data_IF_498960952361
#
_entry.id   IF_498960952361
#
_cell.length_a   1.000
_cell.length_b   1.000
_cell.length_c   1.000
_cell.angle_alpha   90.00
_cell.angle_beta   90.00
_cell.angle_gamma   90.00
#
_symmetry.space_group_name_H-M   'P 1'
#
loop_
_entity.id
_entity.type
_entity.pdbx_description
1 polymer ?
#
# COMPACT_ATOMS: atom_id res chain seq x y z
N UNK A 1 -9.28 90.40 -45.40
CA UNK A 1 -8.45 90.86 -45.09
C UNK A 1 -7.21 90.49 -44.27
N UNK A 2 -6.18 90.19 -44.73
CA UNK A 2 -4.53 89.56 -44.00
C UNK A 2 -5.10 88.47 -42.79
N UNK A 3 -4.48 87.12 -43.77
CA UNK A 3 -3.95 86.38 -43.13
C UNK A 3 -2.78 86.23 -41.89
N UNK A 4 -2.94 85.93 -40.07
CA UNK A 4 -2.38 85.95 -39.66
C UNK A 4 -1.62 84.12 -39.50
N UNK A 5 -0.34 84.25 -39.47
CA UNK A 5 0.48 82.78 -39.87
C UNK A 5 0.25 82.61 -38.19
N UNK A 6 -0.01 81.24 -38.18
CA UNK A 6 0.38 80.65 -36.55
C UNK A 6 1.39 79.41 -37.04
N UNK A 7 2.66 80.23 -36.85
CA UNK A 7 3.74 79.14 -36.38
C UNK A 7 3.27 78.10 -35.31
N UNK A 8 3.11 76.68 -35.49
CA UNK A 8 3.26 75.29 -34.78
C UNK A 8 4.38 75.34 -34.76
N UNK A 9 4.42 75.55 -33.49
CA UNK A 9 5.93 74.45 -32.32
C UNK A 9 5.72 73.36 -32.01
N UNK A 10 6.65 72.69 -33.15
CA UNK A 10 6.86 71.18 -32.88
C UNK A 10 7.77 70.84 -31.30
N UNK A 11 6.98 70.33 -30.36
CA UNK A 11 7.49 69.94 -29.10
C UNK A 11 7.25 68.52 -29.42
N UNK A 12 8.89 68.25 -29.41
CA UNK A 12 9.59 66.93 -29.47
C UNK A 12 9.01 65.95 -28.37
N UNK A 13 8.10 65.28 -28.74
CA UNK A 13 7.62 64.43 -27.55
C UNK A 13 8.93 63.04 -27.74
N UNK A 14 10.00 63.43 -26.70
CA UNK A 14 10.82 61.99 -26.21
C UNK A 14 9.76 60.62 -25.70
N UNK A 15 9.51 60.12 -26.54
CA UNK A 15 9.21 58.90 -26.50
C UNK A 15 10.35 58.09 -25.46
N UNK A 16 10.14 57.94 -24.26
CA UNK A 16 10.94 57.04 -23.15
C UNK A 16 10.34 55.81 -23.73
N UNK A 17 11.13 54.99 -24.70
CA UNK A 17 10.41 53.60 -23.95
C UNK A 17 10.93 52.68 -23.80
N UNK A 18 10.28 52.73 -22.60
CA UNK A 18 10.46 51.77 -21.34
C UNK A 18 10.59 50.12 -22.09
N UNK A 19 11.47 49.39 -22.65
CA UNK A 19 11.96 48.54 -22.78
C UNK A 19 11.68 47.70 -21.69
N UNK A 20 10.40 46.85 -20.92
CA UNK A 20 10.17 45.80 -20.38
C UNK A 20 10.64 44.67 -20.84
N UNK A 21 11.86 44.26 -20.37
CA UNK A 21 12.63 43.13 -20.91
C UNK A 21 12.03 42.15 -19.65
N UNK A 22 10.63 41.90 -20.29
CA UNK A 22 9.61 40.47 -19.79
C UNK A 22 11.40 39.23 -19.30
N UNK A 23 12.05 38.62 -18.92
CA UNK A 23 12.87 37.68 -18.65
C UNK A 23 11.56 36.62 -17.83
N UNK A 24 10.98 36.21 -18.98
CA UNK A 24 10.47 34.84 -19.14
C UNK A 24 11.44 34.03 -18.57
N UNK A 25 11.52 34.05 -17.28
CA UNK A 25 11.99 32.36 -16.75
C UNK A 25 11.05 31.40 -16.69
N UNK A 26 11.22 31.04 -18.25
CA UNK A 26 10.20 29.84 -18.71
C UNK A 26 11.37 28.50 -17.31
N UNK A 27 10.56 28.68 -16.06
CA UNK A 27 10.90 27.12 -15.79
C UNK A 27 10.24 26.28 -16.69
N UNK A 28 11.30 25.17 -16.64
CA UNK A 28 11.16 24.04 -17.93
C UNK A 28 11.33 23.21 -16.36
N UNK A 29 9.38 23.01 -16.06
CA UNK A 29 9.17 21.91 -15.17
C UNK A 29 9.68 20.65 -16.53
N UNK A 30 11.01 19.78 -16.34
CA UNK A 30 11.13 18.99 -16.56
C UNK A 30 10.17 18.05 -15.63
N UNK A 31 9.30 17.67 -16.50
CA UNK A 31 8.21 16.89 -16.21
C UNK A 31 8.78 15.68 -16.01
N UNK A 32 9.51 15.34 -15.06
CA UNK A 32 9.53 14.22 -14.75
C UNK A 32 8.69 13.18 -15.18
N UNK A 33 8.71 12.59 -16.07
CA UNK A 33 8.23 11.39 -16.68
C UNK A 33 7.84 10.45 -16.09
N UNK A 34 7.22 9.70 -16.15
CA UNK A 34 6.42 8.82 -14.52
C UNK A 34 7.55 8.29 -14.61
N UNK A 35 8.59 7.72 -13.19
CA UNK A 35 9.20 7.38 -12.41
C UNK A 35 9.74 6.25 -12.90
N UNK A 36 10.80 6.07 -14.30
CA UNK A 36 11.22 5.02 -15.00
C UNK A 36 10.95 3.88 -13.62
N UNK A 37 10.30 3.23 -14.03
CA UNK A 37 10.36 1.76 -13.06
C UNK A 37 11.90 0.95 -12.88
N UNK A 38 12.51 1.05 -11.99
CA UNK A 38 13.69 0.69 -11.97
C UNK A 38 13.27 -1.58 -12.10
N UNK A 39 14.58 -1.27 -13.20
CA UNK A 39 14.36 -2.51 -13.67
C UNK A 39 15.19 -3.28 -12.70
N UNK A 40 14.39 -3.96 -11.99
CA UNK A 40 14.82 -4.74 -10.61
C UNK A 40 15.62 -6.29 -11.47
N UNK A 41 16.99 -6.80 -10.95
CA UNK A 41 17.16 -8.18 -11.71
C UNK A 41 17.68 -8.88 -10.60
N UNK A 42 17.68 -8.80 -9.42
CA UNK A 42 17.55 -9.65 -8.59
C UNK A 42 16.61 -10.88 -8.61
N UNK A 43 17.08 -11.85 -8.12
CA UNK A 43 16.33 -13.30 -8.90
C UNK A 43 16.35 -13.84 -7.48
N UNK A 44 17.12 -13.52 -5.97
CA UNK A 44 16.82 -14.47 -5.22
C UNK A 44 16.85 -13.19 -3.89
N UNK A 45 15.63 -14.31 -2.66
CA UNK A 45 15.27 -13.40 -1.80
C UNK A 45 17.01 -13.60 -0.47
N UNK A 46 16.88 -12.37 -0.20
CA UNK A 46 17.56 -11.64 1.30
C UNK A 46 16.55 -11.45 2.35
N UNK A 47 17.98 -11.39 3.45
CA UNK A 47 17.39 -10.94 4.48
C UNK A 47 16.54 -9.38 4.52
N UNK A 48 15.73 -9.45 5.28
CA UNK A 48 14.43 -8.02 4.84
C UNK A 48 14.76 -7.06 6.15
N UNK A 49 15.57 -5.60 5.10
CA UNK A 49 15.98 -5.02 6.58
C UNK A 49 14.90 -3.78 6.65
N UNK A 50 14.57 -3.95 7.63
CA UNK A 50 12.90 -2.28 8.13
C UNK A 50 13.71 -1.30 8.67
N UNK A 51 13.65 -0.32 8.27
CA UNK A 51 13.90 0.93 8.98
C UNK A 51 13.79 1.17 10.39
N UNK A 52 13.78 1.52 11.03
CA UNK A 52 13.17 2.12 12.53
C UNK A 52 12.22 2.35 12.59
N UNK A 53 11.16 2.46 12.90
CA UNK A 53 9.50 3.62 13.71
C UNK A 53 9.82 3.94 14.51
N UNK A 54 10.15 5.16 14.98
CA UNK A 54 10.63 6.26 15.56
C UNK A 54 10.46 7.00 15.37
N UNK A 55 9.86 7.75 14.18
CA UNK A 55 9.37 9.07 14.18
C UNK A 55 7.92 9.24 14.36
N UNK A 56 7.58 10.02 15.03
CA UNK A 56 5.75 10.31 14.96
C UNK A 56 5.65 11.09 13.40
N UNK A 57 4.64 10.82 13.15
CA UNK A 57 3.86 11.71 11.69
C UNK A 57 3.85 12.90 12.06
N UNK A 58 3.90 14.09 11.05
CA UNK A 58 3.96 15.39 11.31
C UNK A 58 2.52 15.96 11.32
N UNK A 59 1.57 15.22 10.78
CA UNK A 59 0.13 15.31 11.08
C UNK A 59 -0.19 14.16 11.61
N UNK A 60 -1.55 14.42 12.49
CA UNK A 60 -2.48 13.60 13.49
C UNK A 60 -3.18 13.08 12.05
N UNK A 61 -3.16 11.64 13.10
CA UNK A 61 -4.60 10.59 12.44
C UNK A 61 -5.76 11.31 12.31
N UNK A 62 -6.78 11.03 11.32
CA UNK A 62 -7.77 11.52 11.33
C UNK A 62 -8.26 10.28 10.57
N UNK A 63 -9.24 9.56 11.29
CA UNK A 63 -10.36 8.72 10.43
C UNK A 63 -11.74 8.46 11.22
N UNK A 64 -12.61 8.68 10.71
CA UNK A 64 -13.96 8.18 11.07
C UNK A 64 -14.71 7.45 10.49
N UNK A 65 -15.14 6.81 11.14
CA UNK A 65 -15.89 4.96 10.65
C UNK A 65 -17.82 5.10 11.59
N UNK A 66 -18.37 4.88 9.74
CA UNK A 66 -19.78 4.80 9.84
C UNK A 66 -20.48 3.92 9.30
N UNK A 67 -22.03 3.68 9.70
CA UNK A 67 -22.47 2.88 8.63
C UNK A 67 -23.75 3.55 8.15
N UNK A 68 -23.56 3.41 6.57
CA UNK A 68 -24.75 4.53 5.91
C UNK A 68 -25.02 3.35 4.67
N UNK A 69 -26.82 3.07 4.77
CA UNK A 69 -26.98 2.98 2.92
C UNK A 69 -26.22 1.30 3.14
N UNK A 70 -26.30 0.01 3.90
CA UNK A 70 -25.69 -1.20 4.22
C UNK A 70 -24.09 -1.31 3.53
N UNK A 71 -23.53 0.07 3.87
CA UNK A 71 -21.81 -0.25 3.85
C UNK A 71 -21.28 0.94 5.05
N UNK A 72 -19.57 0.04 5.51
CA UNK A 72 -19.14 0.89 6.08
C UNK A 72 -18.75 2.30 5.67
N UNK A 73 -18.35 2.97 5.43
CA UNK A 73 -18.09 4.61 5.30
C UNK A 73 -16.80 5.06 6.25
N UNK A 74 -15.87 4.89 5.63
CA UNK A 74 -14.36 5.66 6.54
C UNK A 74 -13.72 6.64 5.51
N UNK A 75 -13.86 7.79 6.50
CA UNK A 75 -13.39 8.74 6.10
C UNK A 75 -11.70 8.87 6.71
N UNK A 76 -10.67 8.97 6.07
CA UNK A 76 -9.47 9.04 6.37
C UNK A 76 -8.47 10.30 6.00
N UNK A 77 -7.68 10.71 6.74
CA UNK A 77 -6.33 11.54 5.73
C UNK A 77 -4.91 10.49 5.49
N UNK A 78 -5.12 9.08 5.85
CA UNK A 78 -4.02 8.23 5.14
C UNK A 78 -2.66 8.22 6.57
N UNK A 79 -2.82 8.66 7.69
CA UNK A 79 -1.77 9.62 8.65
C UNK A 79 -2.14 8.16 9.58
N UNK A 80 -0.88 7.21 9.81
CA UNK A 80 -0.84 6.64 10.77
C UNK A 80 -1.05 6.69 12.17
N UNK A 81 -1.39 6.37 13.17
CA UNK A 81 -1.58 6.65 14.56
C UNK A 81 -0.38 6.08 15.75
N UNK A 82 0.28 5.75 14.81
CA UNK A 82 1.92 5.03 15.71
C UNK A 82 3.15 5.61 15.20
N UNK A 83 4.07 5.81 15.51
CA UNK A 83 5.17 5.87 15.31
C UNK A 83 5.75 5.01 13.75
N UNK A 84 6.19 6.17 13.30
CA UNK A 84 6.73 5.16 11.34
C UNK A 84 8.04 5.70 11.28
N UNK A 85 8.59 4.93 9.85
CA UNK A 85 9.85 5.37 10.13
C UNK A 85 10.43 6.33 9.38
N UNK A 86 11.64 6.71 9.04
CA UNK A 86 12.41 7.81 8.60
C UNK A 86 11.73 8.19 6.98
N UNK A 87 10.93 8.93 6.39
CA UNK A 87 10.55 8.72 4.84
C UNK A 87 11.05 10.75 4.74
N UNK A 88 11.85 10.76 3.14
CA UNK A 88 12.32 9.63 2.51
C UNK A 88 13.85 9.30 3.32
N UNK A 89 13.55 7.95 2.69
CA UNK A 89 14.96 6.92 3.35
C UNK A 89 15.69 6.46 1.67
N UNK A 90 16.73 5.67 2.21
CA UNK A 90 17.16 5.27 0.79
C UNK A 90 16.67 4.36 -0.26
N UNK A 91 15.71 3.32 0.37
CA UNK A 91 14.84 2.37 -0.57
C UNK A 91 13.33 3.17 -1.01
N UNK A 92 13.13 4.51 -0.35
CA UNK A 92 11.81 5.31 -0.53
C UNK A 92 12.09 6.43 -0.31
N UNK A 93 11.93 6.85 -1.62
CA UNK A 93 12.27 8.66 -1.98
C UNK A 93 10.63 9.31 -1.52
N UNK A 94 9.64 8.72 -0.91
CA UNK A 94 8.83 9.44 -0.95
C UNK A 94 8.18 10.22 0.64
N UNK A 95 7.81 11.12 0.58
CA UNK A 95 7.23 11.75 2.00
C UNK A 95 5.89 11.62 2.29
N UNK A 96 5.90 11.17 3.56
CA UNK A 96 4.13 10.84 4.18
C UNK A 96 3.32 12.46 3.86
N UNK A 97 2.60 12.26 3.09
CA UNK A 97 1.30 13.45 3.46
C UNK A 97 0.29 12.87 3.46
N UNK A 98 -0.85 13.61 3.79
CA UNK A 98 -2.22 13.58 4.53
C UNK A 98 -3.37 13.21 2.59
N UNK A 99 -4.00 12.40 3.02
CA UNK A 99 -4.82 12.12 1.79
C UNK A 99 -6.17 12.64 2.49
N UNK A 100 -6.64 12.38 1.50
CA UNK A 100 -8.77 12.71 1.45
C UNK A 100 -9.35 11.17 1.36
N UNK A 101 -9.16 10.24 1.88
CA UNK A 101 -10.28 9.46 1.54
C UNK A 101 -11.47 9.23 1.96
N UNK A 102 -12.65 8.44 1.34
CA UNK A 102 -14.19 7.97 1.53
C UNK A 102 -13.91 6.87 1.08
N UNK A 103 -14.33 5.76 1.53
CA UNK A 103 -14.15 4.74 1.42
C UNK A 103 -15.31 3.80 1.96
N UNK A 104 -16.16 2.99 0.51
CA UNK A 104 -17.15 2.09 1.30
C UNK A 104 -17.18 0.55 1.06
N UNK A 105 -17.42 0.02 2.32
CA UNK A 105 -16.97 -1.24 2.18
C UNK A 105 -18.59 -1.80 2.79
N UNK A 106 -18.99 -2.90 2.20
CA UNK A 106 -19.99 -3.98 2.50
C UNK A 106 -19.87 -3.74 4.02
N UNK A 107 -21.32 -3.76 4.26
CA UNK A 107 -21.35 -4.09 5.84
C UNK A 107 -21.58 -5.83 5.69
N UNK A 108 -22.03 -6.66 4.84
CA UNK A 108 -22.46 -7.64 4.75
C UNK A 108 -21.27 -8.43 3.14
N UNK A 109 -20.48 -8.69 3.71
CA UNK A 109 -19.31 -9.53 3.26
C UNK A 109 -20.51 -10.80 2.39
N UNK A 110 -19.59 -11.26 1.09
CA UNK A 110 -20.09 -12.65 0.34
C UNK A 110 -18.95 -12.76 -0.18
N UNK A 111 -18.59 -13.94 0.11
CA UNK A 111 -18.11 -14.82 -0.80
C UNK A 111 -18.34 -14.66 -2.41
N UNK A 112 -17.47 -14.43 -2.87
CA UNK A 112 -17.66 -14.47 -4.39
C UNK A 112 -17.02 -15.82 -4.70
N UNK A 113 -18.26 -16.32 -5.93
CA UNK A 113 -17.48 -18.00 -6.95
C UNK A 113 -15.94 -18.03 -7.13
N UNK A 114 -15.71 -16.71 -7.32
CA UNK A 114 -14.46 -16.52 -8.51
C UNK A 114 -13.29 -15.69 -7.45
N UNK A 115 -12.44 -16.31 -7.01
CA UNK A 115 -10.90 -15.77 -6.72
C UNK A 115 -11.02 -14.55 -7.43
N UNK A 116 -10.70 -13.28 -6.70
CA UNK A 116 -9.58 -12.22 -7.91
C UNK A 116 -8.64 -12.37 -7.18
N UNK A 117 -7.45 -12.69 -7.81
CA UNK A 117 -5.89 -13.03 -7.86
C UNK A 117 -5.57 -11.13 -7.25
N UNK A 118 -5.04 -10.53 -6.25
CA UNK A 118 -4.34 -9.65 -6.12
C UNK A 118 -3.15 -9.08 -7.50
N UNK A 119 -2.58 -10.02 -7.54
CA UNK A 119 -1.53 -10.09 -8.35
C UNK A 119 -1.27 -10.69 -10.33
N UNK A 120 -2.97 -10.57 -10.56
CA UNK A 120 -2.64 -10.33 -12.42
C UNK A 120 -2.12 -9.34 -12.51
N UNK A 121 -0.75 -9.99 -13.88
CA UNK A 121 -0.40 -9.64 -14.62
C UNK A 121 -1.92 -9.15 -15.54
N UNK A 122 -2.03 -7.60 -15.49
CA UNK A 122 -2.93 -7.14 -16.80
C UNK A 122 -2.83 -6.55 -18.02
N UNK A 123 -2.92 -6.83 -18.87
CA UNK A 123 -2.40 -5.74 -19.86
C UNK A 123 -3.20 -4.47 -19.69
N UNK A 124 -4.09 -4.37 -18.89
CA UNK A 124 -4.93 -3.60 -18.35
C UNK A 124 -4.89 -2.32 -17.67
N UNK A 125 -3.87 -2.43 -16.86
CA UNK A 125 -2.97 -1.54 -15.28
C UNK A 125 -2.38 -1.49 -14.21
N UNK A 126 -1.58 -1.20 -13.59
CA UNK A 126 -1.63 -1.88 -12.41
C UNK A 126 -2.14 -2.86 -11.57
N UNK A 127 -1.73 -4.17 -11.06
CA UNK A 127 -2.34 -5.33 -10.10
C UNK A 127 -3.42 -4.31 -9.42
N UNK A 128 -4.65 -4.79 -8.83
CA UNK A 128 -5.36 -3.97 -7.53
C UNK A 128 -4.48 -3.96 -6.73
N UNK A 129 -3.78 -2.75 -6.08
CA UNK A 129 -2.98 -2.71 -4.46
C UNK A 129 -3.48 -2.64 -3.72
N UNK A 130 -4.57 -1.74 -3.26
CA UNK A 130 -5.40 -1.97 -2.05
C UNK A 130 -5.91 -3.27 -1.38
N UNK A 131 -6.15 -3.80 -0.88
CA UNK A 131 -6.22 -5.01 -0.44
C UNK A 131 -7.58 -4.33 0.77
N UNK A 132 -7.60 -3.62 0.93
CA UNK A 132 -8.23 -3.22 2.68
C UNK A 132 -7.70 -1.99 3.33
N UNK A 133 -8.63 -1.72 4.32
CA UNK A 133 -7.60 -0.63 5.14
C UNK A 133 -8.27 -1.02 6.29
N UNK A 134 -6.99 -0.07 7.08
CA UNK A 134 -7.51 -0.26 8.99
C UNK A 134 -8.23 0.57 9.24
N UNK A 135 -8.23 0.10 10.89
CA UNK A 135 -9.22 0.79 11.71
C UNK A 135 -8.83 1.84 12.00
N UNK A 136 -7.43 2.35 11.90
CA UNK A 136 -6.63 3.62 11.66
C UNK A 136 -6.76 4.47 10.95
N UNK A 137 -7.28 3.68 9.31
CA UNK A 137 -7.91 4.42 7.96
C UNK A 137 -6.33 4.38 7.13
N UNK A 138 -5.52 3.48 7.10
CA UNK A 138 -4.10 3.15 6.39
C UNK A 138 -4.60 2.06 6.08
N UNK A 139 -4.37 2.04 4.49
CA UNK A 139 -4.77 1.21 3.38
C UNK A 139 -3.75 -0.17 3.74
N UNK A 140 -4.05 -1.06 3.52
CA UNK A 140 -3.71 -2.46 3.23
C UNK A 140 -3.10 -3.27 1.53
N UNK A 141 -1.85 -3.12 1.46
CA UNK A 141 -1.11 -3.06 0.06
C UNK A 141 -0.32 -4.26 -0.12
N UNK A 142 -0.66 -5.77 0.07
CA UNK A 142 0.45 -6.41 -0.10
C UNK A 142 1.01 -6.68 -0.91
N UNK A 143 0.55 -6.19 -1.76
CA UNK A 143 1.22 -6.46 -3.22
C UNK A 143 2.16 -5.59 -3.34
N UNK A 144 3.22 -5.63 -5.21
CA UNK A 144 3.92 -4.75 -5.33
C UNK A 144 4.18 -3.79 -6.67
N UNK A 145 4.74 -2.92 -6.71
CA UNK A 145 4.49 -2.31 -8.63
C UNK A 145 5.75 -2.89 -8.87
N UNK A 146 6.53 -3.58 -8.57
CA UNK A 146 7.75 -4.15 -9.05
C UNK A 146 7.72 -5.40 -9.28
N UNK A 147 8.28 -5.57 -10.97
CA UNK A 147 8.25 -6.50 -11.61
C UNK A 147 9.52 -7.01 -11.85
N UNK A 148 9.83 -8.36 -12.01
CA UNK A 148 12.10 -8.61 -12.66
C UNK A 148 11.51 -7.57 -13.59
N UNK A 149 12.94 -7.17 -14.22
CA UNK A 149 13.23 -6.55 -15.12
C UNK A 149 12.21 -5.39 -15.98
N UNK A 150 11.34 -4.99 -15.05
CA UNK A 150 10.45 -3.69 -15.33
C UNK A 150 9.48 -4.61 -15.91
N UNK A 151 9.45 -6.07 -16.47
CA UNK A 151 8.12 -6.24 -17.47
C UNK A 151 6.64 -6.95 -16.64
N UNK A 152 5.74 -6.51 -16.17
CA UNK A 152 5.12 -6.66 -16.05
C UNK A 152 3.88 -7.84 -16.88
N UNK A 153 4.14 -7.94 -18.15
CA UNK A 153 3.79 -9.05 -19.01
C UNK A 153 4.11 -10.53 -18.35
N UNK A 154 5.45 -10.68 -17.69
CA UNK A 154 6.01 -11.63 -17.45
C UNK A 154 5.54 -12.51 -15.78
N UNK A 155 4.86 -11.73 -15.57
CA UNK A 155 4.31 -12.39 -13.89
C UNK A 155 4.92 -12.49 -13.08
N UNK A 156 6.29 -12.09 -12.74
CA UNK A 156 7.54 -12.19 -11.78
C UNK A 156 7.10 -11.09 -10.94
N UNK A 157 6.25 -10.82 -9.83
CA UNK A 157 5.79 -9.43 -9.25
C UNK A 157 6.97 -10.03 -7.76
N UNK A 158 7.58 -9.33 -7.33
CA UNK A 158 8.70 -9.18 -6.46
C UNK A 158 7.70 -9.50 -5.06
N UNK A 159 8.20 -9.80 -3.92
CA UNK A 159 7.02 -10.36 -2.60
C UNK A 159 7.94 -9.41 -1.84
N UNK A 160 7.02 -8.52 -1.88
CA UNK A 160 7.55 -7.22 -0.82
C UNK A 160 8.37 -7.46 0.55
N UNK A 161 8.18 -8.40 1.28
CA UNK A 161 8.61 -9.04 2.22
C UNK A 161 9.80 -9.84 1.89
N UNK A 162 10.29 -10.35 0.97
CA UNK A 162 11.24 -11.28 0.23
C UNK A 162 12.48 -10.92 0.51
N UNK A 163 12.61 -9.37 0.39
CA UNK A 163 13.98 -8.94 0.61
C UNK A 163 15.02 -8.62 -0.83
N UNK A 164 14.43 -9.09 -1.70
CA UNK A 164 14.72 -9.03 -3.08
C UNK A 164 15.06 -8.00 -3.84
N UNK A 165 13.75 -6.95 -2.88
CA UNK A 165 14.42 -5.63 -3.81
C UNK A 165 14.12 -4.72 -2.39
N UNK A 166 15.01 -3.63 -2.69
CA UNK A 166 14.58 -3.17 -1.14
C UNK A 166 13.65 -1.60 -1.30
N UNK A 167 12.57 -1.75 -0.69
CA UNK A 167 11.44 -0.89 -0.97
C UNK A 167 11.37 0.26 0.47
N UNK A 168 12.33 0.06 1.07
CA UNK A 168 12.50 0.91 2.57
C UNK A 168 11.32 0.84 3.29
N UNK A 169 10.95 -0.14 3.67
CA UNK A 169 9.90 -0.26 4.79
C UNK A 169 10.43 0.25 5.90
N UNK A 170 9.81 0.34 7.25
CA UNK A 170 9.71 0.28 8.30
C UNK A 170 9.42 -0.52 9.13
N UNK A 171 9.37 -0.62 10.60
CA UNK A 171 9.03 -1.45 11.44
C UNK A 171 7.75 -2.11 11.17
N UNK A 172 6.59 -1.31 10.50
CA UNK A 172 5.67 -1.83 10.47
C UNK A 172 5.31 -2.18 9.41
N UNK A 173 6.75 -3.01 8.53
CA UNK A 173 6.24 -3.18 7.17
C UNK A 173 5.55 -2.52 6.16
N UNK A 174 5.93 -1.44 6.08
CA UNK A 174 4.83 -0.21 5.12
C UNK A 174 5.76 1.09 4.37
N UNK A 175 5.91 1.31 3.68
CA UNK A 175 6.34 2.21 3.03
C UNK A 175 5.28 3.72 2.53
N UNK A 176 6.07 4.40 1.94
CA UNK A 176 5.44 5.86 1.11
C UNK A 176 5.22 5.71 -0.21
N UNK A 177 3.98 5.76 -0.91
CA UNK A 177 3.61 5.71 -2.68
C UNK A 177 3.86 7.02 -2.95
N UNK A 178 4.25 7.03 -4.20
CA UNK A 178 4.18 8.30 -5.00
C UNK A 178 3.33 9.24 -4.65
N UNK A 179 2.58 10.56 -3.62
CA UNK A 179 1.78 11.23 -3.66
C UNK A 179 1.28 11.12 -1.84
N UNK A 180 2.66 10.43 -1.36
CA UNK A 180 2.49 10.55 0.03
C UNK A 180 1.69 9.29 0.73
N UNK A 181 1.05 8.40 -0.06
CA UNK A 181 -0.04 7.66 0.73
C UNK A 181 1.03 6.32 1.64
N UNK A 182 0.82 6.01 3.04
CA UNK A 182 1.70 5.52 3.75
C UNK A 182 0.94 3.99 3.94
N UNK A 183 1.20 2.93 3.57
CA UNK A 183 0.70 2.06 3.79
C UNK A 183 1.20 0.59 4.00
N UNK A 184 0.72 -0.40 4.63
CA UNK A 184 1.05 -1.53 4.84
C UNK A 184 1.52 -2.83 3.68
N UNK A 185 2.75 -3.54 3.63
CA UNK A 185 2.51 -4.63 2.90
C UNK A 185 2.54 -5.93 4.12
N UNK A 186 2.99 -5.79 4.96
CA UNK A 186 2.72 -6.58 5.73
C UNK A 186 2.30 -6.29 7.27
N UNK A 187 2.59 -7.17 8.54
CA UNK A 187 2.02 -6.77 9.67
C UNK A 187 2.38 -5.50 9.98
N UNK A 188 1.08 -4.48 10.42
CA UNK A 188 0.80 -3.56 10.92
C UNK A 188 1.47 -3.19 12.01
N UNK A 189 2.83 -3.93 12.97
CA UNK A 189 3.07 -3.70 13.96
C UNK A 189 2.73 -2.35 15.25
N UNK A 190 2.89 -1.52 14.51
CA UNK A 190 2.98 -0.37 15.28
C UNK A 190 0.99 -0.66 15.67
N UNK A 191 -0.04 -0.80 14.68
CA UNK A 191 -1.40 -0.48 14.68
C UNK A 191 -1.69 -2.09 15.56
N UNK A 192 -1.18 -2.99 15.47
CA UNK A 192 -1.32 -3.66 17.11
C UNK A 192 -0.48 -3.51 18.06
N UNK A 193 0.40 -2.67 18.34
CA UNK A 193 0.70 -1.79 19.81
C UNK A 193 -0.71 -0.87 19.90
N UNK A 194 -0.93 -0.02 19.16
CA UNK A 194 -2.18 0.88 19.63
C UNK A 194 -3.12 0.53 19.97
N UNK A 195 -3.54 -1.17 19.62
CA UNK A 195 -4.88 -1.94 19.94
C UNK A 195 -4.36 -2.79 21.31
N UNK A 196 -3.05 -2.47 22.00
CA UNK A 196 -2.75 -3.02 23.16
C UNK A 196 -2.84 -4.97 23.05
N UNK A 197 -2.19 -5.01 21.51
CA UNK A 197 -1.62 -6.72 21.09
C UNK A 197 -0.17 -6.73 20.29
N UNK A 198 0.71 -5.79 21.16
CA UNK A 198 1.16 -6.26 20.84
C UNK A 198 2.07 -7.52 20.05
N UNK A 199 3.48 -7.61 18.60
CA UNK A 199 3.49 -8.86 18.70
C UNK A 199 4.86 -9.61 19.36
N UNK A 200 4.73 -10.13 20.61
CA UNK A 200 5.03 -10.65 21.45
C UNK A 200 4.65 -11.84 21.61
N UNK A 201 5.39 -13.14 22.10
CA UNK A 201 5.07 -14.29 22.55
C UNK A 201 3.97 -15.03 23.22
N UNK A 202 3.47 -13.95 24.03
CA UNK A 202 2.44 -13.96 24.90
C UNK A 202 0.63 -14.09 24.17
N UNK A 203 0.52 -14.16 22.93
CA UNK A 203 -0.89 -14.19 22.49
C UNK A 203 -1.55 -15.31 22.63
N UNK A 204 -1.20 -16.64 23.01
CA UNK A 204 -1.92 -17.71 23.22
C UNK A 204 -3.31 -17.54 23.75
N UNK A 205 -3.45 -16.72 24.62
CA UNK A 205 -4.77 -16.44 25.57
C UNK A 205 -5.60 -15.71 25.22
N UNK A 206 -6.03 -15.00 24.01
CA UNK A 206 -6.53 -13.67 23.38
C UNK A 206 -6.63 -14.03 21.94
N UNK A 207 -8.05 -13.83 21.41
CA UNK A 207 -8.25 -13.95 19.90
C UNK A 207 -7.47 -12.21 19.19
N UNK A 208 -6.96 -12.65 18.27
CA UNK A 208 -6.38 -10.85 17.63
C UNK A 208 -7.60 -10.10 17.74
N UNK A 209 -6.75 -8.80 17.90
CA UNK A 209 -7.91 -7.87 17.30
C UNK A 209 -8.46 -7.21 16.47
N UNK A 210 -9.51 -7.20 16.16
CA UNK A 210 -9.83 -6.56 14.57
C UNK A 210 -8.61 -5.06 13.72
N UNK A 211 -7.56 -5.63 12.87
CA UNK A 211 -6.90 -4.86 12.07
C UNK A 211 -7.36 -4.14 11.35
N UNK A 212 -8.66 -4.03 10.61
CA UNK A 212 -9.35 -3.73 9.59
C UNK A 212 -10.81 -4.11 8.62
N UNK A 213 -10.59 -4.21 7.53
CA UNK A 213 -11.83 -4.92 6.56
C UNK A 213 -11.11 -4.76 5.28
N UNK A 214 -10.95 -5.86 4.52
CA UNK A 214 -10.85 -5.69 2.98
C UNK A 214 -11.83 -5.28 2.15
N UNK A 215 -11.58 -5.03 1.12
CA UNK A 215 -12.54 -4.29 0.59
C UNK A 215 -13.60 -4.73 0.33
N UNK A 216 -13.81 -6.29 0.22
CA UNK A 216 -15.12 -6.69 -0.02
C UNK A 216 -16.14 -6.97 1.72
N UNK A 217 -15.49 -6.10 2.29
CA UNK A 217 -16.08 -6.66 3.81
C UNK A 217 -15.94 -7.62 4.60
N UNK A 218 -14.98 -8.12 4.19
CA UNK A 218 -14.44 -9.32 4.59
C UNK A 218 -13.49 -8.34 6.40
N UNK A 219 -13.87 -9.03 7.75
CA UNK A 219 -12.79 -8.42 8.95
C UNK A 219 -11.36 -9.17 8.73
N UNK A 220 -10.50 -8.15 8.54
CA UNK A 220 -9.07 -8.32 8.90
C UNK A 220 -8.50 -8.47 10.03
N UNK A 221 -8.06 -9.65 10.44
CA UNK A 221 -7.28 -10.08 11.99
C UNK A 221 -5.95 -10.30 12.09
N UNK A 222 -5.20 -10.36 12.87
CA UNK A 222 -3.99 -11.02 12.80
C UNK A 222 -4.05 -12.07 13.68
N UNK A 223 -3.04 -13.23 13.68
CA UNK A 223 -2.58 -15.02 13.53
C UNK A 223 -3.10 -15.39 14.43
N UNK A 224 -4.01 -14.79 15.33
CA UNK A 224 -4.78 -15.81 16.47
C UNK A 224 -6.09 -15.91 16.69
N UNK A 225 -6.65 -17.22 16.47
CA UNK A 225 -7.87 -17.25 16.45
C UNK A 225 -8.59 -18.04 17.18
N UNK A 226 -9.93 -18.22 17.31
CA UNK A 226 -10.43 -19.77 17.71
C UNK A 226 -10.13 -21.24 17.39
N UNK A 227 -9.39 -22.17 17.83
CA UNK A 227 -9.14 -23.55 17.50
C UNK A 227 -10.11 -23.81 16.58
N UNK A 228 -11.39 -24.26 17.15
CA UNK A 228 -12.64 -24.25 16.75
C UNK A 228 -13.71 -23.12 15.56
N UNK A 229 -13.64 -23.24 14.55
CA UNK A 229 -13.87 -22.35 13.89
C UNK A 229 -15.68 -21.69 14.18
N UNK A 230 -16.46 -22.13 14.87
CA UNK A 230 -17.74 -22.53 15.27
C UNK A 230 -18.15 -22.32 17.03
N UNK A 231 -16.82 -22.32 17.58
CA UNK A 231 -17.12 -22.53 18.78
C UNK A 231 -16.04 -20.99 19.51
N UNK A 232 -16.35 -20.21 20.06
CA UNK A 232 -15.89 -18.67 20.69
C UNK A 232 -15.07 -19.42 22.08
N UNK A 233 -15.89 -20.35 22.69
CA UNK A 233 -15.11 -20.70 23.72
C UNK A 233 -13.83 -22.01 23.65
N UNK A 234 -13.83 -22.49 22.43
CA UNK A 234 -12.16 -23.07 22.43
C UNK A 234 -10.93 -22.29 22.56
N UNK A 235 -10.00 -23.38 22.37
CA UNK A 235 -8.73 -22.57 22.63
C UNK A 235 -8.12 -21.93 22.08
N UNK A 236 -7.43 -20.67 21.29
CA UNK A 236 -6.63 -19.71 20.99
C UNK A 236 -5.37 -20.65 20.29
N UNK A 237 -5.23 -20.14 19.45
CA UNK A 237 -4.04 -20.71 18.48
C UNK A 237 -3.85 -19.82 17.66
N UNK A 238 -2.69 -19.83 17.11
CA UNK A 238 -1.90 -18.99 15.69
C UNK A 238 -2.39 -20.16 14.86
N UNK A 239 -3.60 -19.04 13.76
CA UNK A 239 -3.35 -19.97 12.33
C UNK A 239 -2.53 -19.61 11.62
N UNK A 240 -2.49 -20.79 10.74
CA UNK A 240 -1.44 -21.42 9.94
C UNK A 240 -2.17 -20.86 8.57
N UNK A 241 -1.28 -20.20 7.16
CA UNK A 241 -1.36 -20.17 5.78
C UNK A 241 -1.65 -21.48 5.36
N UNK A 242 -2.23 -22.02 4.88
CA UNK A 242 -2.46 -22.93 3.25
C UNK A 242 -0.99 -22.70 2.39
N UNK A 243 -0.54 -21.53 1.88
CA UNK A 243 0.54 -21.64 1.45
C UNK A 243 1.81 -21.67 1.36
N UNK A 244 2.75 -22.37 0.92
CA UNK A 244 4.13 -22.43 0.55
C UNK A 244 4.60 -22.37 -0.21
N UNK A 245 6.12 -22.16 0.18
CA UNK A 245 7.05 -22.23 -1.09
C UNK A 245 7.13 -23.66 -2.37
N UNK A 246 7.28 -23.32 -3.37
CA UNK A 246 7.29 -24.17 -4.11
C UNK A 246 8.42 -24.62 -4.15
N UNK A 247 8.43 -26.20 -4.80
CA UNK A 247 9.65 -26.74 -4.70
C UNK A 247 10.44 -27.08 -5.87
N UNK A 248 12.18 -26.91 -5.85
CA UNK A 248 12.69 -27.04 -7.23
C UNK A 248 13.03 -25.51 -7.72
N UNK A 249 13.32 -25.04 -9.32
CA UNK A 249 13.52 -23.99 -9.76
C UNK A 249 12.77 -23.43 -10.52
N UNK A 250 12.88 -22.08 -10.37
CA UNK A 250 11.87 -21.31 -11.29
C UNK A 250 12.21 -21.64 -12.87
N UNK A 251 11.29 -21.78 -13.71
CA UNK A 251 11.64 -21.63 -15.16
C UNK A 251 12.92 -20.53 -15.40
N UNK A 252 13.69 -21.25 -16.32
CA UNK A 252 15.00 -20.20 -16.71
C UNK A 252 14.45 -19.74 -17.81
N UNK A 253 15.27 -18.79 -18.79
CA UNK A 253 14.82 -18.49 -19.77
C UNK A 253 14.92 -16.52 -20.18
N UNK A 254 14.59 -16.25 -21.16
CA UNK A 254 14.43 -14.83 -21.46
C UNK A 254 13.38 -14.15 -20.31
N UNK A 255 12.28 -14.80 -20.04
CA UNK A 255 11.66 -14.23 -19.65
C UNK A 255 11.21 -14.67 -18.46
N UNK A 256 12.03 -15.26 -18.14
CA UNK A 256 12.09 -15.50 -16.68
C UNK A 256 13.67 -15.53 -15.54
N UNK A 257 12.94 -15.19 -14.07
CA UNK A 257 13.95 -15.23 -13.14
C UNK A 257 15.28 -16.13 -13.51
N UNK A 258 14.55 -17.33 -13.17
CA UNK A 258 15.26 -18.85 -12.77
C UNK A 258 15.83 -18.65 -11.63
N UNK A 259 16.26 -19.94 -10.88
CA UNK A 259 16.73 -19.86 -9.65
C UNK A 259 15.92 -20.32 -9.01
N UNK A 260 15.94 -20.63 -7.62
CA UNK A 260 15.36 -21.55 -6.81
C UNK A 260 13.79 -20.85 -6.47
N UNK A 261 13.09 -21.65 -6.04
CA UNK A 261 12.27 -20.96 -5.30
C UNK A 261 12.14 -20.90 -3.85
N UNK A 262 12.50 -19.77 -3.72
CA UNK A 262 13.47 -19.13 -2.18
C UNK A 262 12.21 -17.90 -1.56
N UNK A 263 10.90 -17.46 -2.35
CA UNK A 263 10.66 -16.01 -1.82
C UNK A 263 11.32 -14.77 -2.44
N UNK A 264 11.48 -14.96 -3.23
CA UNK A 264 12.04 -13.61 -4.00
C UNK A 264 10.47 -12.65 -4.50
N UNK A 265 10.09 -13.65 -5.53
CA UNK A 265 8.93 -13.36 -6.15
C UNK A 265 7.06 -14.37 -5.31
N UNK A 266 6.57 -13.39 -5.47
CA UNK A 266 5.00 -13.90 -5.15
C UNK A 266 4.94 -15.14 -5.72
N UNK A 267 4.78 -15.34 -6.99
CA UNK A 267 4.77 -16.91 -7.82
C UNK A 267 5.86 -18.03 -7.48
N UNK A 268 6.36 -17.46 -6.23
CA UNK A 268 7.17 -18.90 -5.48
C UNK A 268 6.47 -19.50 -4.63
N UNK A 269 4.96 -18.83 -4.46
CA UNK A 269 4.33 -19.38 -3.17
C UNK A 269 3.30 -20.38 -3.78
N UNK A 270 2.80 -21.25 -3.36
CA UNK A 270 1.70 -22.20 -4.12
C UNK A 270 0.43 -22.39 -2.91
N UNK A 271 -0.73 -22.25 -3.31
CA UNK A 271 -1.52 -23.06 -2.17
C UNK A 271 -1.89 -24.49 -1.80
N UNK A 272 -1.70 -24.94 -1.15
CA UNK A 272 -1.68 -26.10 -0.50
C UNK A 272 -2.84 -26.56 0.11
N UNK A 273 -3.72 -27.20 -0.31
CA UNK A 273 -5.37 -27.18 0.51
C UNK A 273 -5.09 -28.23 1.27
N UNK A 274 -5.46 -28.13 3.03
CA UNK A 274 -5.31 -28.13 4.17
C UNK A 274 -3.91 -28.58 5.03
N UNK A 275 -3.18 -28.28 4.03
CA UNK A 275 -1.76 -27.73 4.67
C UNK A 275 -1.97 -27.00 5.86
N UNK A 276 -3.08 -25.75 6.22
CA UNK A 276 -2.74 -24.63 7.50
C UNK A 276 -4.08 -24.60 7.34
N UNK A 277 -4.59 -23.97 8.12
CA UNK A 277 -6.11 -23.44 8.80
C UNK A 277 -6.61 -22.65 7.79
N UNK A 278 -5.69 -22.06 6.98
CA UNK A 278 -6.77 -21.13 6.00
C UNK A 278 -7.01 -21.50 4.80
N UNK A 279 -7.86 -21.05 3.86
CA UNK A 279 -7.96 -21.20 2.41
C UNK A 279 -6.77 -20.38 1.73
N UNK A 280 -7.84 -20.26 0.12
CA UNK A 280 -6.62 -19.62 -0.97
C UNK A 280 -6.98 -18.17 -0.64
N UNK A 281 -7.83 -17.49 0.06
CA UNK A 281 -8.26 -15.93 0.30
C UNK A 281 -7.11 -15.99 1.50
N UNK A 282 -6.31 -16.61 2.23
CA UNK A 282 -6.09 -16.76 3.58
C UNK A 282 -7.09 -16.40 4.48
N UNK A 283 -8.31 -16.85 4.25
CA UNK A 283 -9.64 -16.56 5.40
C UNK A 283 -9.96 -17.80 5.67
N UNK A 284 -11.05 -17.75 6.66
CA UNK A 284 -11.69 -18.95 7.30
C UNK A 284 -12.86 -18.48 7.81
N UNK A 285 -13.97 -19.06 7.22
CA UNK A 285 -15.40 -18.89 7.77
C UNK A 285 -15.16 -19.10 9.28
N UNK A 286 -15.67 -18.22 10.11
CA UNK A 286 -15.26 -18.64 11.37
C UNK A 286 -16.39 -17.17 12.42
N UNK A 287 -16.24 -17.58 13.56
CA UNK A 287 -17.05 -16.58 15.02
C UNK A 287 -15.54 -15.77 15.31
N UNK A 288 -15.95 -15.17 15.51
CA UNK A 288 -14.60 -13.84 15.62
C UNK A 288 -15.83 -12.98 17.08
N UNK A 289 -15.27 -12.30 17.97
CA UNK A 289 -15.08 -11.13 18.74
C UNK A 289 -16.96 -9.93 18.48
N UNK A 290 -16.51 -9.25 16.85
CA UNK A 290 -17.00 -8.97 16.33
C UNK A 290 -17.95 -9.51 15.70
N UNK A 291 -17.77 -10.74 15.08
CA UNK A 291 -18.70 -11.56 14.41
C UNK A 291 -19.15 -12.63 15.18
N UNK A 292 -19.88 -12.49 16.21
CA UNK A 292 -20.26 -13.61 17.23
C UNK A 292 -21.52 -14.96 16.03
N UNK A 293 -22.27 -14.43 14.92
CA UNK A 293 -22.63 -15.75 13.85
C UNK A 293 -22.15 -16.36 13.31
N UNK A 294 -20.63 -15.75 12.84
CA UNK A 294 -19.31 -15.82 11.94
C UNK A 294 -19.74 -15.25 10.49
N UNK A 295 -18.30 -15.21 10.15
CA UNK A 295 -18.39 -14.28 8.56
C UNK A 295 -17.43 -15.24 8.27
#
# INVERSE_FOLDING_TARGET
MNLGNFKMRQQHLIAVAIVLVATTFSFVLFGQGPPRMRKHQATKATTLVLMPANRKPITSNRVRISEKDGFRVIESNDIPNHTVGEFPNRGNPNTIASQNWTIRIPLHPVANKKITPLHQSTERGPPNMPFGIGVNGVLFEPGTAEFWMGNRGADWNYEALGGAVSLGLDANHAHVQPGGVYHYHGLPTGLLNELDFPDDEHHSEKHSPLLGWAADGFPVYYAYGYSQPDDSKSEIKQLTTSFRLKEGNRPGGQNNPGGQYDGAFIQDYEFAQGTGDLDECNGRFCVTPECPEGT
#
